data_IF_095994338035
#
_entry.id   IF_095994338035
#
_cell.length_a   1.000
_cell.length_b   1.000
_cell.length_c   1.000
_cell.angle_alpha   90.00
_cell.angle_beta   90.00
_cell.angle_gamma   90.00
#
_symmetry.space_group_name_H-M   'P 1'
#
loop_
_entity.id
_entity.type
_entity.pdbx_description
1 polymer ?
#
# COMPACT_ATOMS: atom_id res chain seq x y z
N UNK A 1 7.21 -17.18 14.22
CA UNK A 1 6.92 -15.87 13.11
C UNK A 1 6.38 -14.54 13.74
N UNK A 2 7.41 -13.58 13.30
CA UNK A 2 7.16 -12.41 13.62
C UNK A 2 5.91 -11.65 13.57
N UNK A 3 5.62 -10.93 14.66
CA UNK A 3 4.53 -10.44 14.24
C UNK A 3 4.71 -9.07 14.24
N UNK A 4 4.06 -8.41 13.34
CA UNK A 4 4.30 -6.29 13.42
C UNK A 4 2.94 -6.04 13.67
N UNK A 5 3.04 -5.19 15.20
CA UNK A 5 2.03 -4.26 15.23
C UNK A 5 2.11 -2.96 14.68
N UNK A 6 0.80 -2.67 13.97
CA UNK A 6 0.51 -1.51 13.14
C UNK A 6 -0.52 -0.68 14.00
N UNK A 7 0.07 0.22 13.67
CA UNK A 7 -0.79 1.52 14.34
C UNK A 7 -0.56 2.77 13.98
N UNK A 8 -1.05 3.54 14.33
CA UNK A 8 -1.60 5.04 13.93
C UNK A 8 -1.78 4.86 12.24
N UNK A 9 -1.55 5.88 11.57
CA UNK A 9 -2.34 5.74 9.95
C UNK A 9 -1.51 4.70 9.04
N UNK A 10 -0.82 4.17 9.68
CA UNK A 10 -0.54 2.54 8.66
C UNK A 10 -1.15 1.49 8.97
N UNK A 11 -2.35 1.43 10.37
CA UNK A 11 -2.94 0.80 10.83
C UNK A 11 -4.20 1.06 10.01
N UNK A 12 -4.57 3.05 9.75
CA UNK A 12 -5.64 2.90 9.11
C UNK A 12 -5.74 2.54 7.65
N UNK A 13 -4.53 3.17 7.33
CA UNK A 13 -4.47 2.68 5.79
C UNK A 13 -4.72 1.01 5.49
N UNK A 14 -4.19 0.20 6.10
CA UNK A 14 -4.45 -1.00 6.00
C UNK A 14 -5.81 -1.85 6.03
N UNK A 15 -6.50 -0.95 6.97
CA UNK A 15 -7.95 -1.63 6.95
C UNK A 15 -8.78 -0.74 6.09
N UNK A 16 -8.61 -0.11 5.58
CA UNK A 16 -9.24 0.25 4.32
C UNK A 16 -8.55 -0.31 3.21
N UNK A 17 -7.60 -0.35 2.94
CA UNK A 17 -7.20 -1.43 1.91
C UNK A 17 -7.82 -2.40 2.10
N UNK A 18 -7.79 -3.27 3.05
CA UNK A 18 -8.30 -4.46 3.29
C UNK A 18 -9.85 -5.01 3.34
N UNK A 19 -10.72 -3.88 3.63
CA UNK A 19 -12.10 -3.79 3.19
C UNK A 19 -12.18 -3.09 1.39
N UNK A 20 -11.63 -2.50 1.10
CA UNK A 20 -11.78 -2.23 -0.50
C UNK A 20 -10.86 -3.24 -1.17
N UNK A 21 -10.07 -4.23 -0.95
CA UNK A 21 -9.91 -5.45 -1.60
C UNK A 21 -10.84 -5.96 -1.93
N UNK A 22 -11.30 -6.97 -1.00
CA UNK A 22 -12.72 -7.41 -0.64
C UNK A 22 -13.69 -7.27 -1.30
N UNK A 23 -13.80 -6.01 -1.51
CA UNK A 23 -15.56 -5.28 -1.79
C UNK A 23 -15.46 -5.12 -3.49
N UNK A 24 -13.73 -4.63 -3.89
CA UNK A 24 -13.85 -3.96 -5.55
C UNK A 24 -13.10 -5.22 -6.63
N UNK A 25 -12.25 -6.27 -5.68
CA UNK A 25 -11.07 -7.19 -6.26
C UNK A 25 -12.33 -8.52 -6.44
N UNK A 26 -13.67 -8.42 -7.01
CA UNK A 26 -14.55 -9.38 -7.37
C UNK A 26 -14.33 -10.30 -9.02
N UNK A 27 -13.85 -9.89 -9.65
CA UNK A 27 -13.71 -10.86 -10.91
C UNK A 27 -14.63 -10.80 -11.73
N UNK A 28 -15.34 -9.59 -11.65
CA UNK A 28 -16.66 -9.04 -12.76
C UNK A 28 -15.74 -8.51 -13.77
N UNK A 29 -16.35 -8.00 -14.50
CA UNK A 29 -16.24 -7.23 -15.91
C UNK A 29 -15.36 -5.92 -15.46
N UNK A 30 -16.04 -5.34 -14.49
CA UNK A 30 -15.77 -3.80 -13.71
C UNK A 30 -15.62 -3.75 -12.19
N UNK A 31 -14.39 -4.52 -12.03
CA UNK A 31 -13.69 -4.76 -11.04
C UNK A 31 -12.09 -4.11 -11.01
N UNK A 32 -12.07 -4.06 -9.55
CA UNK A 32 -10.07 -3.45 -9.28
C UNK A 32 -9.55 -5.17 -9.44
N UNK A 33 -8.33 -5.03 -10.34
CA UNK A 33 -7.50 -6.23 -10.42
C UNK A 33 -6.52 -6.54 -8.81
N UNK A 34 -6.06 -5.32 -8.37
CA UNK A 34 -5.56 -4.93 -7.31
C UNK A 34 -5.86 -3.69 -6.41
N UNK A 35 -6.03 -3.68 -5.21
CA UNK A 35 -6.45 -2.50 -4.16
C UNK A 35 -4.63 -2.95 -3.20
N UNK A 36 -3.91 -1.34 -3.38
CA UNK A 36 -3.26 -1.80 -2.28
C UNK A 36 -2.65 -0.36 -1.81
N UNK A 37 -1.69 -0.57 -0.61
CA UNK A 37 -1.30 1.11 0.00
C UNK A 37 -0.20 1.90 -0.64
N UNK A 38 -0.42 2.65 -1.07
CA UNK A 38 0.18 3.78 -1.95
C UNK A 38 1.42 4.20 -0.34
N UNK A 39 2.51 5.02 -1.11
CA UNK A 39 3.33 5.63 -0.02
C UNK A 39 3.06 7.01 -0.02
N UNK A 40 2.34 7.75 -0.79
CA UNK A 40 1.34 8.87 -0.42
C UNK A 40 1.29 9.52 -1.97
N UNK A 41 1.32 10.89 -2.54
CA UNK A 41 0.79 11.39 -3.58
C UNK A 41 1.98 11.01 -5.01
N UNK A 42 1.21 11.19 -6.06
CA UNK A 42 2.08 11.12 -7.17
C UNK A 42 2.94 12.20 -7.05
N UNK A 43 4.13 12.39 -7.74
CA UNK A 43 5.31 13.76 -7.10
C UNK A 43 5.56 13.13 -8.79
N UNK A 44 5.71 12.17 -9.17
CA UNK A 44 6.68 11.67 -10.83
C UNK A 44 5.66 11.42 -11.56
N UNK A 45 6.06 11.47 -13.39
CA UNK A 45 5.26 10.82 -14.07
C UNK A 45 5.68 9.40 -14.55
N UNK A 46 7.14 8.75 -13.62
CA UNK A 46 7.40 7.88 -13.76
C UNK A 46 6.81 6.72 -12.80
N UNK A 47 6.69 7.54 -12.00
CA UNK A 47 5.64 6.94 -10.74
C UNK A 47 4.39 6.58 -10.95
N UNK A 48 4.18 7.45 -11.60
CA UNK A 48 2.76 6.85 -12.17
C UNK A 48 2.72 6.17 -13.60
N UNK A 49 3.59 6.07 -14.63
CA UNK A 49 3.81 5.18 -15.90
C UNK A 49 4.17 3.62 -14.72
N UNK A 50 4.61 3.61 -13.43
CA UNK A 50 4.81 2.23 -13.45
C UNK A 50 4.06 1.57 -12.22
N UNK A 51 3.21 2.79 -11.51
CA UNK A 51 1.81 1.88 -11.28
C UNK A 51 0.64 1.93 -12.37
N UNK A 52 0.35 3.13 -13.22
CA UNK A 52 -0.18 2.12 -14.51
C UNK A 52 0.00 1.20 -15.07
N UNK A 53 1.08 0.82 -15.10
CA UNK A 53 1.35 -1.26 -15.94
C UNK A 53 0.41 -2.05 -15.21
N UNK A 54 0.51 -1.78 -13.76
CA UNK A 54 -0.95 -2.51 -13.15
C UNK A 54 -2.75 -1.88 -13.90
N UNK A 55 -2.87 -2.88 -14.26
CA UNK A 55 -3.82 -2.64 -15.18
C UNK A 55 -5.51 -2.59 -14.11
N UNK A 56 -5.74 -1.59 -14.13
CA UNK A 56 -7.11 -1.68 -12.85
C UNK A 56 -6.89 -1.15 -11.47
N UNK A 57 -6.00 -0.76 -10.88
CA UNK A 57 -5.33 -0.72 -9.61
C UNK A 57 -5.92 0.36 -8.93
N UNK A 58 -6.28 0.37 -7.81
CA UNK A 58 -6.18 1.38 -6.84
C UNK A 58 -5.63 1.45 -5.43
N UNK A 59 -4.77 2.58 -5.76
CA UNK A 59 -3.99 2.49 -4.56
C UNK A 59 -3.74 3.79 -3.83
N UNK A 60 -4.02 3.38 -2.66
CA UNK A 60 -4.43 3.68 -1.09
C UNK A 60 -3.46 4.66 -0.11
N UNK A 61 -3.36 6.01 0.17
CA UNK A 61 -2.76 6.66 0.97
C UNK A 61 -3.50 7.27 2.16
N UNK A 62 -2.91 6.97 2.93
CA UNK A 62 -2.88 8.61 4.33
C UNK A 62 -1.88 9.57 3.94
N UNK A 63 -2.87 10.68 3.81
CA UNK A 63 -1.97 11.99 3.26
C UNK A 63 -1.35 12.88 4.61
N UNK A 64 -2.71 12.96 5.63
CA UNK A 64 -2.43 13.93 7.05
C UNK A 64 -3.14 13.12 8.10
N UNK A 65 -2.71 12.85 9.33
CA UNK A 65 -3.01 12.60 10.53
C UNK A 65 -3.39 14.75 10.96
N UNK A 66 -4.35 14.73 11.51
CA UNK A 66 -4.89 16.20 11.86
C UNK A 66 -5.83 15.93 13.61
N UNK A 67 -5.43 16.98 14.20
CA UNK A 67 -6.63 16.90 14.97
C UNK A 67 -6.62 16.02 16.26
N UNK A 68 -5.16 15.69 16.71
CA UNK A 68 -5.16 14.52 17.64
C UNK A 68 -5.91 14.67 18.92
N UNK A 69 -6.55 13.93 19.09
CA UNK A 69 -7.49 13.58 20.55
C UNK A 69 -7.40 12.73 21.26
N UNK A 70 -6.37 12.78 22.61
CA UNK A 70 -6.18 11.74 23.15
C UNK A 70 -7.01 11.17 24.59
N UNK A 71 -7.79 12.16 25.14
CA UNK A 71 -9.00 12.47 25.83
C UNK A 71 -9.94 11.31 25.77
N UNK A 72 -9.79 11.51 24.14
CA UNK A 72 -11.47 10.21 24.11
C UNK A 72 -11.04 8.65 23.17
N UNK A 73 -9.97 8.75 23.62
CA UNK A 73 -9.35 7.26 23.33
C UNK A 73 -8.26 7.08 22.21
N UNK A 74 -7.41 8.34 22.00
CA UNK A 74 -6.58 8.60 20.75
C UNK A 74 -6.94 8.54 19.23
N UNK A 75 -7.77 9.80 19.23
CA UNK A 75 -8.09 9.76 17.58
C UNK A 75 -8.14 10.91 17.14
N UNK A 76 -7.68 10.51 15.43
CA UNK A 76 -7.42 11.69 14.71
C UNK A 76 -8.22 11.86 13.98
N UNK A 77 -8.25 12.92 13.03
CA UNK A 77 -8.75 12.92 11.40
C UNK A 77 -7.61 12.94 10.53
N UNK A 78 -8.36 11.53 9.71
CA UNK A 78 -7.03 11.00 8.70
C UNK A 78 -7.60 11.46 7.42
N UNK A 79 -6.66 11.98 6.52
CA UNK A 79 -6.93 12.44 4.99
C UNK A 79 -6.19 11.51 4.42
N UNK A 80 -7.31 10.76 3.26
CA UNK A 80 -7.04 9.42 2.69
C UNK A 80 -6.90 9.93 1.26
N UNK A 81 -6.60 9.45 0.31
CA UNK A 81 -6.70 9.44 -0.94
C UNK A 81 -6.64 7.95 -1.94
N UNK A 82 -7.72 7.81 -2.20
CA UNK A 82 -7.35 6.17 -3.11
C UNK A 82 -7.41 6.90 -4.93
N UNK A 83 -6.24 6.59 -5.48
CA UNK A 83 -6.19 6.59 -6.72
C UNK A 83 -6.62 5.62 -7.80
N UNK A 84 -7.72 5.46 -8.47
CA UNK A 84 -8.04 4.88 -9.50
C UNK A 84 -7.38 4.93 -10.82
N UNK A 85 -6.71 3.74 -10.77
CA UNK A 85 -5.96 3.81 -12.10
C UNK A 85 -5.95 2.95 -12.79
N UNK A 86 -6.58 3.20 -14.50
CA UNK A 86 -7.11 2.11 -15.37
C UNK A 86 -6.36 2.35 -16.38
N UNK A 87 -5.94 1.57 -17.23
CA UNK A 87 -5.38 1.34 -18.48
C UNK A 87 -6.31 0.87 -19.68
N UNK A 88 -6.03 1.55 -20.85
CA UNK A 88 -6.92 0.81 -22.23
C UNK A 88 -6.29 -0.57 -22.29
N UNK A 89 -7.50 -1.60 -21.99
CA UNK A 89 -6.98 -2.81 -22.47
C UNK A 89 -7.69 -3.00 -23.63
N UNK A 90 -7.08 -3.75 -24.26
CA UNK A 90 -6.97 -3.77 -25.99
C UNK A 90 -8.26 -4.71 -26.17
N UNK A 91 -9.44 -4.49 -25.84
CA UNK A 91 -11.05 -4.80 -25.93
C UNK A 91 -12.10 -3.76 -25.75
N UNK A 92 -12.63 -3.08 -26.84
CA UNK A 92 -13.85 -2.47 -27.01
C UNK A 92 -14.46 -1.52 -25.76
N UNK A 93 -13.85 -1.13 -24.70
CA UNK A 93 -13.92 -0.32 -23.71
C UNK A 93 -13.19 0.46 -23.54
N UNK A 94 -13.16 1.72 -23.43
CA UNK A 94 -12.65 3.14 -23.11
C UNK A 94 -12.15 2.83 -21.85
N UNK A 95 -10.55 3.06 -21.23
CA UNK A 95 -10.21 3.36 -20.22
C UNK A 95 -10.72 4.21 -19.13
N UNK A 96 -11.21 5.24 -19.92
CA UNK A 96 -11.83 6.27 -18.92
C UNK A 96 -12.96 5.87 -18.48
N UNK A 97 -14.15 5.43 -19.36
CA UNK A 97 -15.44 4.86 -18.84
C UNK A 97 -15.22 4.19 -17.84
N UNK A 98 -14.08 2.79 -17.93
CA UNK A 98 -13.88 1.88 -16.45
C UNK A 98 -13.56 2.56 -15.58
N UNK A 99 -12.69 3.66 -15.61
CA UNK A 99 -11.78 4.29 -14.54
C UNK A 99 -12.92 5.17 -13.83
N UNK A 100 -13.84 6.27 -14.60
CA UNK A 100 -14.95 6.48 -14.11
C UNK A 100 -16.37 5.54 -13.28
N UNK A 101 -16.44 4.12 -14.01
CA UNK A 101 -17.16 3.76 -12.95
C UNK A 101 -16.68 2.96 -11.96
N UNK A 102 -15.55 2.86 -11.79
CA UNK A 102 -14.46 2.10 -10.89
C UNK A 102 -14.33 3.04 -9.57
N UNK A 103 -14.47 4.76 -9.85
CA UNK A 103 -14.46 5.90 -9.22
C UNK A 103 -15.81 5.91 -8.53
N UNK A 104 -16.90 5.95 -9.10
CA UNK A 104 -18.01 5.34 -8.59
C UNK A 104 -18.29 4.41 -7.45
N UNK A 105 -17.77 3.42 -7.63
CA UNK A 105 -17.53 2.62 -6.64
C UNK A 105 -16.77 2.74 -5.58
N UNK A 106 -15.79 3.55 -5.52
CA UNK A 106 -14.67 3.89 -4.86
C UNK A 106 -15.57 4.86 -3.97
N UNK A 107 -16.50 6.14 -4.43
CA UNK A 107 -17.01 6.81 -3.68
C UNK A 107 -18.13 6.71 -2.85
N UNK A 108 -19.03 5.52 -3.48
CA UNK A 108 -20.42 4.77 -2.77
C UNK A 108 -19.54 4.00 -1.20
N UNK A 109 -18.39 3.21 -1.70
CA UNK A 109 -17.68 2.73 -0.71
C UNK A 109 -17.48 3.76 0.75
N UNK A 110 -16.67 4.42 0.30
CA UNK A 110 -16.00 5.52 0.81
C UNK A 110 -17.14 6.28 1.78
N UNK A 111 -18.46 6.41 1.14
CA UNK A 111 -19.59 6.80 2.21
C UNK A 111 -20.33 6.17 3.25
N UNK A 112 -20.04 5.03 3.04
CA UNK A 112 -20.92 4.21 3.23
C UNK A 112 -20.20 3.21 4.50
N UNK A 113 -18.22 3.45 4.66
CA UNK A 113 -18.34 2.47 4.74
C UNK A 113 -17.24 3.10 6.35
N UNK A 114 -16.95 1.72 7.18
CA UNK A 114 -16.24 2.42 8.56
C UNK A 114 -14.91 1.72 8.87
N UNK A 115 -14.74 0.76 7.73
CA UNK A 115 -13.16 0.20 7.74
C UNK A 115 -13.18 -1.08 8.64
N UNK A 116 -14.15 -1.55 9.46
CA UNK A 116 -13.96 -2.32 10.72
C UNK A 116 -12.97 -1.77 11.35
N UNK A 117 -13.19 -0.45 11.79
CA UNK A 117 -11.95 0.63 12.85
C UNK A 117 -13.37 1.06 13.87
N UNK A 118 -13.23 0.76 14.81
CA UNK A 118 -13.92 1.08 16.03
C UNK A 118 -14.04 2.27 16.31
N UNK A 119 -15.24 3.08 16.69
CA UNK A 119 -15.46 4.74 16.65
C UNK A 119 -14.90 5.82 15.43
N UNK A 120 -15.04 5.09 14.10
CA UNK A 120 -15.00 5.52 12.86
C UNK A 120 -16.25 6.28 12.54
N UNK A 121 -15.90 8.00 12.31
CA UNK A 121 -17.20 8.42 11.77
C UNK A 121 -17.31 8.26 10.54
N UNK A 122 -18.54 9.05 9.98
CA UNK A 122 -18.35 9.14 8.36
C UNK A 122 -17.34 9.91 7.71
N UNK A 123 -17.24 9.46 6.17
CA UNK A 123 -16.01 10.42 5.67
C UNK A 123 -16.62 11.63 5.28
N UNK A 124 -15.74 12.44 5.46
CA UNK A 124 -16.23 14.27 5.04
C UNK A 124 -15.59 14.59 3.98
N UNK A 125 -15.93 15.32 3.39
CA UNK A 125 -15.12 15.91 2.41
C UNK A 125 -14.70 14.91 1.09
N UNK A 126 -15.97 14.66 1.08
CA UNK A 126 -15.35 13.34 0.04
C UNK A 126 -15.13 14.28 -1.76
N UNK A 127 -13.96 14.35 -2.16
CA UNK A 127 -13.84 15.12 -3.64
C UNK A 127 -13.28 13.97 -4.32
N UNK A 128 -13.76 13.51 -5.47
CA UNK A 128 -13.40 12.77 -7.02
C UNK A 128 -12.87 13.76 -7.71
N UNK A 129 -11.16 14.04 -8.10
CA UNK A 129 -10.97 15.00 -9.02
C UNK A 129 -10.45 13.54 -9.90
N UNK A 130 -10.86 14.19 -11.41
CA UNK A 130 -9.99 13.83 -12.61
C UNK A 130 -8.53 14.20 -12.70
N UNK A 131 -7.59 13.01 -12.45
CA UNK A 131 -5.93 13.65 -13.00
C UNK A 131 -5.58 13.90 -13.92
N UNK A 132 -6.37 13.96 -15.25
CA UNK A 132 -6.25 14.42 -16.75
C UNK A 132 -4.93 15.36 -16.44
N UNK A 133 -4.29 14.73 -17.48
CA UNK A 133 -3.55 15.60 -17.92
C UNK A 133 -2.54 15.23 -19.25
N UNK A 134 -1.63 16.04 -20.30
CA UNK A 134 -1.65 16.25 -21.45
C UNK A 134 -0.33 14.39 -21.53
N UNK A 135 0.25 14.18 -19.91
CA UNK A 135 1.35 13.56 -20.11
C UNK A 135 0.58 12.11 -19.80
N UNK A 136 -0.72 11.77 -18.95
CA UNK A 136 -0.63 10.43 -19.34
C UNK A 136 -1.12 10.03 -20.79
N UNK A 137 -1.76 10.98 -21.56
CA UNK A 137 -2.50 10.31 -22.58
C UNK A 137 -1.15 9.93 -23.58
N UNK A 138 0.02 9.91 -23.68
CA UNK A 138 0.98 9.21 -24.32
C UNK A 138 1.27 7.73 -24.23
N UNK A 139 0.14 7.44 -22.77
CA UNK A 139 0.37 5.93 -21.99
C UNK A 139 -0.77 5.12 -22.64
N UNK A 140 -2.19 5.77 -22.81
CA UNK A 140 -3.29 5.27 -23.04
C UNK A 140 -4.36 5.22 -21.20
N UNK A 141 -3.95 5.82 -20.49
CA UNK A 141 -4.32 5.61 -18.89
C UNK A 141 -4.87 6.72 -18.53
N UNK A 142 -6.13 6.09 -17.53
CA UNK A 142 -7.06 7.20 -17.02
C UNK A 142 -6.71 7.35 -15.77
N UNK A 143 -6.79 8.54 -14.75
CA UNK A 143 -6.66 8.66 -13.69
C UNK A 143 -7.56 9.04 -12.84
N UNK A 144 -8.06 9.09 -11.66
CA UNK A 144 -8.76 9.69 -10.67
C UNK A 144 -8.53 9.51 -9.36
N UNK A 145 -8.10 10.67 -8.36
CA UNK A 145 -8.04 10.60 -7.05
C UNK A 145 -9.64 11.05 -6.56
N UNK A 146 -9.63 10.15 -5.59
CA UNK A 146 -10.75 10.19 -4.78
C UNK A 146 -10.43 10.56 -3.24
N UNK A 147 -10.47 11.98 -2.63
CA UNK A 147 -9.94 12.11 -1.59
C UNK A 147 -11.09 12.32 -0.61
N UNK A 148 -10.98 12.34 0.74
CA UNK A 148 -11.83 12.28 1.76
C UNK A 148 -11.14 12.16 3.51
N UNK A 149 -11.68 12.68 4.48
CA UNK A 149 -11.50 12.92 5.14
C UNK A 149 -12.18 12.07 6.67
N UNK A 150 -11.45 11.11 7.66
CA UNK A 150 -12.32 10.61 8.27
C UNK A 150 -11.36 10.75 9.72
N UNK A 151 -12.71 10.55 10.43
CA UNK A 151 -11.99 10.34 12.23
C UNK A 151 -12.09 9.30 12.84
N UNK A 152 -10.29 8.77 13.20
CA UNK A 152 -10.45 7.10 13.39
C UNK A 152 -9.42 6.90 14.58
N UNK A 153 -10.06 6.01 15.30
CA UNK A 153 -8.90 5.87 16.57
C UNK A 153 -8.51 5.18 15.97
N UNK A 154 -6.79 5.23 16.96
CA UNK A 154 -5.19 5.55 16.65
C UNK A 154 -5.52 4.37 17.52
N UNK A 155 -6.11 3.90 18.88
CA UNK A 155 -5.69 3.67 19.72
C UNK A 155 -5.22 1.73 19.50
N UNK A 156 -6.48 0.98 18.89
CA UNK A 156 -6.21 -0.02 18.61
C UNK A 156 -5.27 -0.99 17.99
N UNK A 157 -4.49 -1.71 18.41
CA UNK A 157 -3.31 -2.29 17.36
C UNK A 157 -4.25 -3.43 16.35
N UNK A 158 -3.52 -3.30 15.33
CA UNK A 158 -3.61 -4.78 14.51
C UNK A 158 -2.15 -5.25 14.10
N UNK A 159 -2.48 -6.59 14.32
CA UNK A 159 -1.32 -7.35 14.05
C UNK A 159 -1.46 -8.27 12.57
N UNK A 160 -0.10 -8.06 11.91
CA UNK A 160 0.05 -8.93 10.82
C UNK A 160 0.92 -9.48 10.48
N UNK A 161 1.21 -10.71 10.12
CA UNK A 161 2.41 -11.61 10.29
C UNK A 161 3.39 -10.77 9.49
N UNK A 162 4.60 -10.41 9.22
CA UNK A 162 5.44 -10.20 8.80
C UNK A 162 6.10 -11.49 7.85
N UNK A 163 5.99 -11.30 6.56
CA UNK A 163 7.15 -12.18 5.23
C UNK A 163 7.89 -12.58 6.22
N UNK A 164 8.97 -13.91 6.01
CA UNK A 164 9.69 -14.42 6.12
C UNK A 164 10.40 -13.74 5.75
N UNK A 165 11.72 -13.05 6.34
CA UNK A 165 13.03 -12.41 5.61
C UNK A 165 13.79 -13.16 5.48
N UNK A 166 13.01 -14.22 4.12
CA UNK A 166 14.04 -15.14 3.55
C UNK A 166 15.16 -14.46 2.63
N UNK A 167 14.93 -13.27 2.25
CA UNK A 167 15.68 -12.81 1.38
C UNK A 167 15.91 -11.43 1.72
N UNK A 168 17.80 -11.28 1.86
CA UNK A 168 18.12 -10.25 1.71
C UNK A 168 18.99 -9.73 0.35
N UNK A 169 18.28 -8.63 -0.15
CA UNK A 169 19.00 -8.09 -1.34
C UNK A 169 20.19 -6.90 -0.58
N UNK A 170 21.19 -7.30 -0.88
CA UNK A 170 22.70 -6.49 -0.90
C UNK A 170 22.55 -5.47 -2.70
N UNK A 171 23.07 -4.77 -2.21
CA UNK A 171 23.59 -3.97 -3.44
C UNK A 171 24.91 -3.17 -3.12
N UNK A 172 26.09 -3.97 -3.96
CA UNK A 172 27.35 -3.24 -3.37
C UNK A 172 27.51 -2.94 -4.82
N UNK A 173 28.36 -1.48 -5.00
CA UNK A 173 28.92 -0.82 -5.86
C UNK A 173 29.81 -1.24 -6.22
N UNK A 174 30.22 -2.09 -7.05
CA UNK A 174 31.55 -2.66 -7.47
C UNK A 174 32.35 -1.54 -7.80
N UNK A 175 33.74 -1.26 -7.49
CA UNK A 175 34.67 -0.03 -8.07
C UNK A 175 34.93 -0.65 -9.45
N UNK A 176 35.04 0.05 -10.85
CA UNK A 176 35.10 -0.42 -11.62
C UNK A 176 36.60 -0.93 -12.45
N UNK A 177 36.77 -1.82 -11.82
CA UNK A 177 38.08 -2.32 -12.10
C UNK A 177 38.13 -3.76 -11.42
N UNK A 178 37.95 -4.76 -12.22
CA UNK A 178 38.07 -6.11 -12.29
C UNK A 178 39.12 -7.40 -11.38
N UNK A 179 40.11 -6.04 -10.12
CA UNK A 179 40.39 -6.27 -9.07
C UNK A 179 40.45 -6.47 -7.85
N UNK A 180 40.02 -7.47 -7.00
CA UNK A 180 39.16 -7.50 -5.50
C UNK A 180 40.86 -7.40 -4.52
N UNK A 181 40.92 -5.39 -4.74
CA UNK A 181 41.97 -5.08 -4.19
C UNK A 181 41.68 -5.43 -2.28
N UNK A 182 42.61 -5.94 -1.70
CA UNK A 182 43.13 -5.99 -0.06
C UNK A 182 42.17 -5.69 0.54
N UNK A 183 41.32 -4.90 0.46
CA UNK A 183 40.10 -4.27 1.32
C UNK A 183 38.41 -4.03 1.03
N UNK A 184 38.59 -4.71 0.04
CA UNK A 184 37.18 -4.76 -0.41
C UNK A 184 36.03 -5.17 1.18
N UNK A 185 34.95 -4.75 1.41
CA UNK A 185 34.45 -5.30 2.79
C UNK A 185 33.74 -6.18 2.55
N UNK A 186 34.14 -7.32 3.04
CA UNK A 186 33.29 -8.18 3.21
C UNK A 186 32.16 -8.24 4.45
N UNK A 187 30.96 -8.42 4.14
CA UNK A 187 29.50 -8.82 5.08
C UNK A 187 29.95 -10.14 4.53
N UNK A 188 30.30 -10.82 6.40
CA UNK A 188 29.82 -12.30 6.50
C UNK A 188 28.03 -11.82 6.90
N UNK A 189 27.48 -12.96 6.45
CA UNK A 189 26.34 -12.75 6.83
C UNK A 189 25.56 -13.88 7.65
N UNK A 190 25.35 -13.96 9.40
CA UNK A 190 24.90 -15.12 9.81
C UNK A 190 23.67 -15.09 9.79
N UNK A 191 22.65 -16.21 9.14
CA UNK A 191 21.24 -15.94 9.20
C UNK A 191 20.54 -17.27 10.35
N UNK A 192 20.27 -17.19 11.86
CA UNK A 192 19.53 -17.59 12.40
C UNK A 192 17.79 -17.84 12.36
N UNK A 193 17.89 -19.06 11.37
CA UNK A 193 16.55 -18.88 11.05
C UNK A 193 15.50 -19.99 12.64
N UNK A 194 14.52 -19.35 13.09
CA UNK A 194 13.54 -19.93 14.24
C UNK A 194 13.14 -21.38 13.85
N UNK A 195 13.92 -22.58 14.41
CA UNK A 195 13.25 -23.69 14.49
C UNK A 195 14.76 -24.41 14.76
N UNK A 196 15.93 -23.41 14.69
CA UNK A 196 17.14 -24.53 15.13
C UNK A 196 17.16 -24.48 15.90
N UNK A 197 17.27 -25.88 16.67
CA UNK A 197 17.02 -26.44 18.19
C UNK A 197 18.76 -26.78 17.82
N UNK A 198 19.55 -26.45 18.96
CA UNK A 198 21.56 -26.58 19.09
C UNK A 198 20.95 -28.11 19.56
N UNK A 199 20.89 -29.04 18.62
CA UNK A 199 20.68 -30.56 19.00
C UNK A 199 22.60 -30.79 18.67
N UNK A 200 23.34 -29.82 19.38
CA UNK A 200 24.97 -30.73 19.35
C UNK A 200 25.17 -31.06 20.66
N UNK A 201 24.91 -32.57 20.49
CA UNK A 201 25.43 -33.74 21.72
C UNK A 201 25.98 -33.61 22.25
N UNK A 202 26.79 -33.97 23.34
CA UNK A 202 27.71 -34.43 23.77
C UNK A 202 28.52 -35.50 23.18
N UNK A 203 29.44 -34.98 22.76
CA UNK A 203 30.43 -35.41 22.51
C UNK A 203 32.12 -34.54 22.14
N UNK A 204 32.96 -34.33 23.25
CA UNK A 204 33.95 -35.46 23.38
C UNK A 204 34.00 -35.23 24.96
N UNK A 205 34.32 -35.78 26.19
CA UNK A 205 35.25 -35.77 26.84
C UNK A 205 36.53 -36.44 26.77
N UNK A 206 37.88 -36.09 26.58
CA UNK A 206 38.91 -36.16 27.40
C UNK A 206 40.25 -35.38 27.09
#
# INVERSE_FOLDING_TARGET
MAELQLTGTMRATHAVVSVMQKALVTGEFISANEVVRHKGRFDTAEELSRFALKNNVIGVAALKASNHDRRAGSKADISMVAYVVTRGAAKDMDASVVCELLTSKVIELVSRERWGVHNCSEAKNIIATNLYSATPDGFGVCIWAVSWVQNMSMSEPIYTTLDDFTTLGIKNQLAESGSIDKGAPTIDALIHLPGETDELSDKEKD
#
